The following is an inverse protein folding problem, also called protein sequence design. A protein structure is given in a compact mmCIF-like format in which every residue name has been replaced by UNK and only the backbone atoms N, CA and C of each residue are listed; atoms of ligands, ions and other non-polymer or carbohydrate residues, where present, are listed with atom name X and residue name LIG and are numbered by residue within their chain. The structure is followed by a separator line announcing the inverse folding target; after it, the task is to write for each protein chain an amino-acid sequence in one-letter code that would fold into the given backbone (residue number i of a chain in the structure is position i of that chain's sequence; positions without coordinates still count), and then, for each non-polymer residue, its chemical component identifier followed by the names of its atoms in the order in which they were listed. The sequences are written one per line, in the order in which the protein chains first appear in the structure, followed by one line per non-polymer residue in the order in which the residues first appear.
data_IF_132896271212
#
_entry.id   IF_132896271212
#
_cell.length_a   1.000
_cell.length_b   1.000
_cell.length_c   1.000
_cell.angle_alpha   90.00
_cell.angle_beta   90.00
_cell.angle_gamma   90.00
#
_symmetry.space_group_name_H-M   'P 1'
#
loop_
_entity.id
_entity.type
_entity.pdbx_description
1 polymer ?
#
# COMPACT_ATOMS: atom_id res chain seq x y z
N UNK A 1 -9.03 12.03 -22.59
CA UNK A 1 -7.66 11.57 -22.38
C UNK A 1 -7.39 12.59 -21.09
N UNK A 2 -7.63 12.62 -19.87
CA UNK A 2 -6.51 13.03 -19.15
C UNK A 2 -5.16 12.69 -18.58
N UNK A 3 -3.98 13.00 -18.99
CA UNK A 3 -2.98 12.49 -18.75
C UNK A 3 -2.63 13.16 -16.80
N UNK A 4 -1.72 12.23 -16.78
CA UNK A 4 -1.12 12.04 -15.70
C UNK A 4 -0.96 12.96 -14.27
N UNK A 5 -2.01 13.26 -13.04
CA UNK A 5 -1.43 13.14 -11.95
C UNK A 5 -1.16 11.75 -11.53
N UNK A 6 0.51 12.05 -11.62
CA UNK A 6 1.21 10.32 -11.90
C UNK A 6 1.08 9.11 -10.07
N UNK A 7 1.17 9.95 -9.48
CA UNK A 7 1.31 9.00 -8.08
C UNK A 7 0.25 9.48 -7.08
N UNK A 8 -0.05 11.01 -7.04
CA UNK A 8 -0.27 12.11 -5.96
C UNK A 8 -1.81 11.86 -6.38
N UNK A 9 -2.70 11.40 -6.25
CA UNK A 9 -3.83 11.23 -6.43
C UNK A 9 -4.59 11.07 -4.91
N UNK A 10 -5.69 11.62 -4.52
CA UNK A 10 -6.45 11.66 -3.41
C UNK A 10 -6.47 10.16 -2.45
N UNK A 11 -6.90 9.54 -3.71
CA UNK A 11 -7.67 7.43 -3.96
C UNK A 11 -6.25 6.85 -3.42
N UNK A 12 -5.37 7.38 -4.22
CA UNK A 12 -3.76 6.53 -3.28
C UNK A 12 -3.38 6.87 -2.55
N UNK A 13 -3.44 8.56 -1.73
CA UNK A 13 -2.83 8.55 -1.02
C UNK A 13 -3.88 8.41 0.45
N UNK A 14 -5.23 7.95 0.30
CA UNK A 14 -6.05 7.12 1.38
C UNK A 14 -5.75 5.50 1.60
N UNK A 15 -5.43 4.81 0.63
CA UNK A 15 -4.75 3.64 0.11
C UNK A 15 -3.44 3.36 1.09
N UNK A 16 -2.55 4.71 0.50
CA UNK A 16 -1.23 4.03 1.60
C UNK A 16 -1.47 4.54 3.03
N UNK A 17 -1.90 5.84 3.36
CA UNK A 17 -2.14 5.85 4.44
C UNK A 17 -3.01 4.66 5.66
N UNK A 18 -3.75 3.92 4.85
CA UNK A 18 -4.71 2.83 5.61
C UNK A 18 -3.46 1.76 5.16
N UNK A 19 -2.64 1.23 4.03
CA UNK A 19 -1.36 0.32 3.89
C UNK A 19 -0.54 0.23 5.58
N UNK A 20 -0.08 1.91 5.50
CA UNK A 20 0.81 1.82 6.33
C UNK A 20 0.49 1.81 7.98
N UNK A 21 -1.09 2.19 7.82
CA UNK A 21 -1.43 2.03 9.19
C UNK A 21 -1.82 0.33 9.89
N UNK A 22 -2.41 -0.32 8.87
CA UNK A 22 -2.23 -1.63 9.13
C UNK A 22 -0.79 -2.74 9.18
N UNK A 23 0.11 -2.21 9.04
CA UNK A 23 1.16 -2.54 9.01
C UNK A 23 1.65 -2.37 10.28
N UNK A 24 1.71 -1.06 10.92
CA UNK A 24 1.46 -0.72 12.47
C UNK A 24 0.82 -1.67 13.33
N UNK A 25 -0.47 -1.80 13.16
CA UNK A 25 -1.15 -1.94 13.87
C UNK A 25 -0.99 -4.01 14.21
N UNK A 26 -0.42 -4.05 12.69
CA UNK A 26 0.37 -5.70 12.51
C UNK A 26 1.52 -5.52 13.44
N UNK A 27 2.03 -5.08 13.93
CA UNK A 27 3.46 -5.19 14.74
C UNK A 27 4.57 -5.13 13.61
N UNK A 28 4.69 -5.08 12.03
CA UNK A 28 5.31 -5.08 11.13
C UNK A 28 5.99 -3.43 10.92
N UNK A 29 7.95 -3.88 11.19
CA UNK A 29 8.65 -2.62 10.79
C UNK A 29 8.46 -3.04 9.27
N UNK A 30 9.23 -1.86 8.41
CA UNK A 30 9.33 -1.93 7.00
C UNK A 30 10.44 -2.83 6.16
N UNK A 31 11.14 -3.37 7.43
CA UNK A 31 12.06 -4.73 7.25
C UNK A 31 11.51 -5.83 7.13
N UNK A 32 10.21 -5.88 7.93
CA UNK A 32 9.82 -7.41 8.24
C UNK A 32 8.60 -7.51 7.59
N UNK A 33 8.23 -6.29 7.02
CA UNK A 33 7.13 -6.35 5.60
C UNK A 33 7.43 -7.18 4.60
N UNK A 34 9.11 -5.89 4.14
CA UNK A 34 9.87 -6.38 3.00
C UNK A 34 10.12 -7.65 2.77
N UNK A 35 10.83 -8.49 4.13
CA UNK A 35 10.99 -9.99 4.17
C UNK A 35 10.52 -10.80 3.69
N UNK A 36 8.76 -10.84 4.45
CA UNK A 36 7.61 -11.33 4.06
C UNK A 36 7.20 -11.15 2.10
N UNK A 37 7.74 -9.97 1.91
CA UNK A 37 7.32 -9.64 0.62
C UNK A 37 8.46 -10.24 -0.63
N UNK A 38 9.36 -10.91 -0.31
CA UNK A 38 10.52 -10.55 -1.10
C UNK A 38 11.13 -9.59 -1.76
N UNK A 39 10.74 -8.09 -1.11
CA UNK A 39 11.43 -6.79 -1.45
C UNK A 39 12.05 -6.31 -1.19
N UNK A 40 13.14 -4.95 -1.66
CA UNK A 40 13.75 -4.27 -0.73
C UNK A 40 12.65 -3.24 0.31
N UNK A 41 13.50 -3.63 1.88
CA UNK A 41 12.38 -2.26 2.59
C UNK A 41 12.56 -1.14 2.59
N UNK A 42 13.07 -0.25 1.46
CA UNK A 42 12.88 0.88 0.24
C UNK A 42 11.31 0.80 -0.57
N UNK A 43 10.96 -0.65 -0.94
CA UNK A 43 9.80 -0.21 -1.41
C UNK A 43 8.60 -0.27 -0.62
N UNK A 44 8.53 -0.77 0.56
CA UNK A 44 7.59 -0.32 1.30
C UNK A 44 7.65 0.94 2.07
N UNK A 45 8.75 1.53 2.28
CA UNK A 45 8.70 3.30 2.14
C UNK A 45 8.18 4.25 1.22
N UNK A 46 8.43 3.86 -0.39
CA UNK A 46 8.06 4.40 -1.44
C UNK A 46 7.19 4.33 -1.45
N UNK A 47 6.13 3.31 -1.03
CA UNK A 47 4.96 2.79 -1.38
C UNK A 47 4.04 3.52 -0.34
N UNK A 48 4.84 3.60 0.78
CA UNK A 48 3.90 4.26 1.94
C UNK A 48 3.51 5.89 1.99
N UNK A 49 4.82 6.34 1.64
CA UNK A 49 5.29 8.04 1.23
C UNK A 49 4.32 8.13 -0.10
N UNK A 50 3.93 7.40 -1.27
CA UNK A 50 3.58 7.66 -2.23
C UNK A 50 4.60 8.37 -3.53
N UNK A 51 5.88 8.05 -3.33
CA UNK A 51 7.02 7.73 -4.17
C UNK A 51 6.61 6.58 -5.53
N UNK A 52 6.28 5.87 -5.20
CA UNK A 52 5.37 4.44 -6.23
C UNK A 52 4.10 3.59 -5.89
N UNK A 53 3.55 3.84 -6.83
CA UNK A 53 2.43 3.24 -7.27
C UNK A 53 2.49 1.59 -6.96
N UNK A 54 1.65 0.62 -5.70
CA UNK A 54 1.20 -0.39 -6.37
C UNK A 54 0.26 -0.62 -7.15
N UNK A 55 0.78 -1.54 -8.20
CA UNK A 55 -0.45 -2.18 -8.74
C UNK A 55 -1.12 -3.54 -7.65
N UNK A 56 -1.94 -3.75 -8.70
CA UNK A 56 -3.66 -4.64 -8.28
C UNK A 56 -3.30 -5.65 -7.39
N UNK A 57 -1.91 -6.66 -8.41
CA UNK A 57 -1.52 -7.86 -7.61
C UNK A 57 -0.48 -7.71 -6.59
N UNK A 58 0.69 -6.11 -6.89
CA UNK A 58 1.65 -6.17 -5.54
C UNK A 58 0.67 -6.04 -4.33
N UNK A 59 -0.54 -4.99 -5.08
CA UNK A 59 -1.28 -4.45 -3.66
C UNK A 59 -2.11 -5.88 -2.88
N UNK A 60 -2.48 -6.95 -3.60
CA UNK A 60 -2.93 -8.03 -3.01
C UNK A 60 -2.10 -8.98 -2.19
N UNK A 61 -1.07 -8.80 -2.98
CA UNK A 61 0.30 -9.82 -2.37
C UNK A 61 0.77 -8.91 -0.79
N UNK A 62 0.46 -7.17 -1.23
CA UNK A 62 1.01 -6.82 -0.01
C UNK A 62 -0.04 -6.92 1.72
N UNK A 63 -1.71 -7.08 0.48
CA UNK A 63 -2.55 -7.03 2.19
C UNK A 63 -2.38 -8.27 2.21
N UNK A 64 -2.21 -9.51 1.73
CA UNK A 64 -1.80 -10.92 2.27
C UNK A 64 -0.54 -10.99 3.36
N UNK A 65 0.55 -10.80 3.11
CA UNK A 65 1.67 -10.39 3.91
C UNK A 65 1.48 -9.41 5.04
N UNK A 66 0.16 -8.57 5.47
CA UNK A 66 -0.23 -8.08 6.83
C UNK A 66 -1.40 -8.91 6.97
N UNK A 67 -1.81 -10.07 7.04
CA UNK A 67 -2.96 -10.53 6.87
C UNK A 67 -4.12 -9.78 7.25
N UNK A 68 -4.21 -9.01 6.14
CA UNK A 68 -5.71 -8.45 5.93
C UNK A 68 -6.26 -8.39 4.66
N UNK A 69 -7.83 -8.17 4.56
CA UNK A 69 -8.69 -8.23 3.59
C UNK A 69 -8.43 -7.23 2.62
N UNK A 70 -7.95 -7.73 1.13
CA UNK A 70 -7.91 -6.60 -0.04
C UNK A 70 -9.10 -5.23 0.25
N UNK A 71 -10.38 -5.85 0.13
CA UNK A 71 -11.38 -5.86 0.52
C UNK A 71 -11.63 -4.33 0.75
N UNK A 72 -11.12 -4.44 1.77
CA UNK A 72 -10.98 -3.03 2.88
C UNK A 72 -10.36 -2.11 2.84
N UNK A 73 -8.96 -2.75 2.04
CA UNK A 73 -8.22 -1.42 1.48
C UNK A 73 -8.98 -0.65 -0.24
N UNK A 74 -9.65 -1.33 -0.51
CA UNK A 74 -10.11 -1.16 -1.40
C UNK A 74 -11.73 -0.17 -1.46
N UNK A 75 -12.26 -0.19 -0.43
CA UNK A 75 -13.33 0.29 0.31
C UNK A 75 -13.39 1.97 0.54
N UNK A 76 -11.59 1.88 1.17
CA UNK A 76 -10.80 3.46 1.60
C UNK A 76 -10.74 3.79 -0.02
N UNK A 77 -10.58 3.33 -0.62
CA UNK A 77 -10.47 4.32 -1.95
C UNK A 77 -11.60 4.92 -2.82
N UNK A 78 -13.27 3.74 -2.79
CA UNK A 78 -14.28 4.25 -3.16
C UNK A 78 -15.32 5.03 -2.83
N UNK A 79 -14.57 5.20 -1.27
CA UNK A 79 -15.90 5.75 -0.40
C UNK A 79 -14.66 7.52 -0.44
N UNK A 80 -15.57 8.19 -1.21
CA UNK A 80 -15.57 9.18 -1.45
C UNK A 80 -16.32 10.46 -0.35
#
# INVERSE_FOLDING_TARGET
MKGTKSVISEENKRLCVWLKRQRQEKGHTMRSLSEILGTPHSFIGKVENQERRLDVIEYVRYCQALDVDPTEGLKQVLSA
#
